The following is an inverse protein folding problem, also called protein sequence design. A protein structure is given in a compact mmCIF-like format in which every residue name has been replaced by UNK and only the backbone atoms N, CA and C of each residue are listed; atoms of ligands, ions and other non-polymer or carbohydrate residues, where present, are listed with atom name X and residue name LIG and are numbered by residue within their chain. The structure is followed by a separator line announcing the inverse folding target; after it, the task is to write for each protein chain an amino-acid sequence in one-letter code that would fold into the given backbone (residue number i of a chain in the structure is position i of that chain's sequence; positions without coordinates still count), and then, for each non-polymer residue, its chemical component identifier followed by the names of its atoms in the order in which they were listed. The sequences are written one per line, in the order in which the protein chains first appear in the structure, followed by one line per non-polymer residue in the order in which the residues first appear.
data_IF_142611664100
#
_entry.id   IF_142611664100
#
_cell.length_a   1.000
_cell.length_b   1.000
_cell.length_c   1.000
_cell.angle_alpha   90.00
_cell.angle_beta   90.00
_cell.angle_gamma   90.00
#
_symmetry.space_group_name_H-M   'P 1'
#
loop_
_entity.id
_entity.type
_entity.pdbx_description
1 polymer ?
#
# COMPACT_ATOMS: atom_id res chain seq x y z
N UNK A 1 -19.68 15.14 -11.11
CA UNK A 1 -20.35 14.07 -9.52
C UNK A 1 -19.52 12.91 -9.15
N UNK A 2 -18.53 13.47 -7.97
CA UNK A 2 -17.74 12.59 -7.71
C UNK A 2 -18.61 11.27 -7.32
N UNK A 3 -18.61 9.87 -7.84
CA UNK A 3 -19.81 8.96 -7.24
C UNK A 3 -18.94 8.54 -6.21
N UNK A 4 -19.71 8.78 -4.96
CA UNK A 4 -19.34 7.71 -3.21
C UNK A 4 -18.69 6.05 -3.80
N UNK A 5 -18.86 5.69 -5.19
CA UNK A 5 -17.84 4.47 -5.08
C UNK A 5 -16.71 4.49 -5.11
N UNK A 6 -15.86 5.59 -5.65
CA UNK A 6 -14.33 5.88 -5.29
C UNK A 6 -13.58 4.95 -4.52
N UNK A 7 -13.14 4.33 -4.46
CA UNK A 7 -11.93 3.32 -3.56
C UNK A 7 -11.36 2.85 -4.57
N UNK A 8 -10.21 3.19 -3.62
CA UNK A 8 -8.95 2.55 -3.77
C UNK A 8 -7.84 2.52 -2.72
N UNK A 9 -6.91 1.88 -2.44
CA UNK A 9 -5.60 1.52 -1.54
C UNK A 9 -4.63 0.70 -1.65
N UNK A 10 -3.39 1.46 -2.06
CA UNK A 10 -2.13 0.85 -2.52
C UNK A 10 -1.20 0.84 -1.03
N UNK A 11 -0.89 -0.07 -0.89
CA UNK A 11 0.46 0.54 -0.07
C UNK A 11 1.39 -0.40 -0.33
N UNK A 12 2.99 0.16 -0.95
CA UNK A 12 4.45 -0.33 -0.89
C UNK A 12 4.94 -0.29 -0.23
N UNK A 13 5.94 -1.47 0.20
CA UNK A 13 7.17 -1.27 0.94
C UNK A 13 8.15 -2.28 0.46
N UNK A 14 9.44 -1.49 0.31
CA UNK A 14 10.52 -2.19 -0.47
C UNK A 14 12.16 -1.93 -0.43
N UNK A 15 12.67 -2.39 -0.31
CA UNK A 15 14.31 -1.94 -0.42
C UNK A 15 15.08 -2.47 -1.42
N UNK A 16 16.21 -2.05 -2.14
CA UNK A 16 17.20 -2.64 -2.68
C UNK A 16 18.32 -3.30 -2.09
N UNK A 17 18.45 -4.09 -1.37
CA UNK A 17 19.38 -4.58 -0.78
C UNK A 17 21.03 -4.56 -1.53
N UNK A 18 21.93 -5.13 -0.93
CA UNK A 18 23.27 -6.22 -1.79
C UNK A 18 22.37 -7.48 -2.77
N UNK A 19 21.70 -7.80 -2.50
CA UNK A 19 21.07 -9.18 -3.11
C UNK A 19 19.64 -8.79 -4.16
N UNK A 20 19.60 -7.84 -3.94
CA UNK A 20 18.38 -7.32 -5.20
C UNK A 20 17.31 -6.92 -4.60
N UNK A 21 16.03 -6.26 -5.36
CA UNK A 21 15.16 -5.81 -4.80
C UNK A 21 13.79 -6.37 -4.56
N UNK A 22 13.74 -6.35 -2.90
CA UNK A 22 12.89 -6.84 -2.02
C UNK A 22 11.98 -5.61 -1.49
N UNK A 23 10.69 -6.41 -1.63
CA UNK A 23 9.23 -5.51 -1.55
C UNK A 23 8.00 -6.37 -1.48
N UNK A 24 7.02 -5.62 -0.75
CA UNK A 24 5.88 -6.02 -0.54
C UNK A 24 4.57 -5.13 -1.32
N UNK A 25 3.69 -5.65 -1.62
CA UNK A 25 2.64 -4.46 -2.51
C UNK A 25 1.67 -5.19 -2.46
N UNK A 26 0.46 -4.17 -1.74
CA UNK A 26 -1.03 -4.86 -2.01
C UNK A 26 -1.98 -3.65 -2.54
N UNK A 27 -2.74 -3.78 -3.40
CA UNK A 27 -3.81 -3.28 -4.23
C UNK A 27 -5.40 -3.54 -3.57
N UNK A 28 -6.18 -3.02 -3.15
CA UNK A 28 -7.65 -2.79 -3.19
C UNK A 28 -8.51 -2.07 -4.02
N UNK A 29 -9.44 -2.42 -5.02
CA UNK A 29 -10.06 -1.53 -5.75
C UNK A 29 -11.23 -1.85 -5.01
N UNK A 30 -11.76 -0.42 -5.73
CA UNK A 30 -13.48 -0.54 -5.50
C UNK A 30 -14.62 -1.55 -5.55
N UNK A 31 -13.96 -2.56 -6.77
CA UNK A 31 -14.81 -3.83 -7.48
C UNK A 31 -14.68 -4.97 -6.61
N UNK A 32 -13.38 -5.03 -5.57
CA UNK A 32 -13.61 -5.69 -4.10
C UNK A 32 -12.39 -6.80 -4.75
N UNK A 33 -11.45 -6.63 -5.83
CA UNK A 33 -9.79 -6.69 -6.10
C UNK A 33 -9.38 -6.55 -5.44
N UNK A 34 -8.27 -7.40 -5.05
CA UNK A 34 -7.26 -7.93 -3.77
C UNK A 34 -6.34 -8.12 -4.56
N UNK A 35 -4.97 -7.37 -5.12
CA UNK A 35 -3.71 -8.01 -5.00
C UNK A 35 -2.49 -8.09 -4.40
N UNK A 36 -2.11 -8.79 -4.62
CA UNK A 36 -0.62 -9.04 -3.46
C UNK A 36 0.44 -9.30 -4.30
N UNK A 37 1.50 -8.78 -4.09
CA UNK A 37 2.53 -9.05 -4.64
C UNK A 37 3.79 -9.23 -3.68
N UNK A 38 4.63 -10.13 -3.29
CA UNK A 38 6.04 -10.39 -2.52
C UNK A 38 6.96 -11.00 -3.22
N UNK A 39 8.04 -10.32 -3.29
CA UNK A 39 9.11 -10.41 -3.28
C UNK A 39 10.27 -10.51 -2.24
N UNK A 40 10.63 -11.35 -1.53
CA UNK A 40 11.43 -11.39 -0.59
C UNK A 40 12.87 -11.98 -0.20
N UNK A 41 13.22 -12.48 -1.99
CA UNK A 41 14.34 -13.01 -2.58
C UNK A 41 15.33 -14.01 -1.09
N UNK A 42 14.39 -14.57 -0.08
CA UNK A 42 15.05 -15.43 0.78
C UNK A 42 14.57 -16.98 0.27
N UNK A 43 15.76 -17.73 0.58
CA UNK A 43 16.17 -19.15 -0.22
C UNK A 43 15.55 -19.05 -1.87
N UNK A 44 15.84 -18.42 -2.71
CA UNK A 44 15.68 -18.35 -3.71
C UNK A 44 14.29 -18.63 -4.15
N UNK A 45 13.36 -18.50 -3.50
CA UNK A 45 11.93 -18.31 -3.91
C UNK A 45 11.38 -17.70 -4.84
N UNK A 46 10.62 -17.91 -5.73
CA UNK A 46 9.62 -17.67 -6.55
C UNK A 46 8.52 -16.10 -5.96
N UNK A 47 8.87 -15.10 -6.62
CA UNK A 47 8.23 -13.87 -6.48
C UNK A 47 6.75 -14.21 -6.30
N UNK A 48 5.66 -14.07 -5.24
CA UNK A 48 4.26 -14.70 -4.79
C UNK A 48 3.80 -13.42 -5.01
N UNK A 49 2.70 -14.00 -6.09
CA UNK A 49 1.70 -13.02 -6.93
C UNK A 49 0.30 -13.87 -6.72
N UNK A 50 -0.70 -12.98 -5.74
CA UNK A 50 -1.82 -13.53 -5.69
C UNK A 50 -2.88 -12.25 -6.14
N UNK A 51 -3.96 -12.70 -6.55
CA UNK A 51 -5.36 -12.00 -7.15
C UNK A 51 -6.60 -13.13 -6.36
N UNK A 52 -7.77 -12.03 -6.10
CA UNK A 52 -8.39 -12.20 -5.37
C UNK A 52 -9.53 -11.67 -5.33
N UNK A 53 -10.85 -11.92 -5.31
CA UNK A 53 -12.11 -11.06 -5.33
C UNK A 53 -12.14 -11.37 -3.81
N UNK A 54 -12.89 -10.20 -2.56
CA UNK A 54 -13.42 -10.21 -1.48
C UNK A 54 -14.54 -9.60 -1.90
N UNK A 55 -15.01 -9.97 -0.45
CA UNK A 55 -16.53 -9.21 0.16
C UNK A 55 -16.74 -8.27 0.08
N UNK A 56 -17.82 -7.56 0.15
CA UNK A 56 -18.33 -6.17 0.23
C UNK A 56 -17.86 -5.67 1.69
N UNK A 57 -18.23 -6.65 2.51
CA UNK A 57 -17.81 -6.57 4.43
C UNK A 57 -16.09 -6.00 4.13
N UNK A 58 -15.52 -7.02 3.87
CA UNK A 58 -13.82 -6.49 3.62
C UNK A 58 -13.66 -5.53 3.01
N UNK A 59 -14.43 -5.05 2.22
CA UNK A 59 -13.94 -3.20 1.43
C UNK A 59 -14.62 -2.24 2.09
N UNK A 60 -15.58 -2.49 3.10
CA UNK A 60 -16.41 -1.97 3.86
C UNK A 60 -15.85 -1.66 5.23
N UNK A 61 -14.99 -2.30 5.29
CA UNK A 61 -14.00 -2.51 6.44
C UNK A 61 -12.70 -1.75 6.70
N UNK A 62 -12.22 -1.84 5.54
CA UNK A 62 -11.08 -1.34 4.92
C UNK A 62 -11.30 0.41 5.02
N UNK A 63 -12.30 0.33 4.29
CA UNK A 63 -12.88 2.29 4.28
C UNK A 63 -13.30 2.64 5.46
N UNK A 64 -13.55 2.01 6.50
CA UNK A 64 -13.65 2.11 7.70
C UNK A 64 -12.59 2.28 8.79
N UNK A 65 -11.35 1.79 8.30
CA UNK A 65 -10.19 1.39 9.24
C UNK A 65 -9.22 2.94 8.43
N UNK A 66 -9.74 3.10 7.57
CA UNK A 66 -8.93 4.49 7.00
C UNK A 66 -9.48 5.43 7.03
N UNK A 67 -10.89 5.73 6.88
CA UNK A 67 -11.74 6.68 7.89
C UNK A 67 -11.35 7.36 9.42
N UNK A 68 -11.50 5.98 10.22
CA UNK A 68 -10.92 6.24 11.48
C UNK A 68 -9.79 6.58 11.91
N UNK A 69 -8.28 6.26 11.23
CA UNK A 69 -7.36 6.35 11.13
C UNK A 69 -6.79 7.87 10.95
N UNK A 70 -7.77 8.53 10.21
CA UNK A 70 -7.81 10.09 9.86
C UNK A 70 -6.72 10.45 8.71
N UNK A 71 -6.05 9.09 8.27
CA UNK A 71 -4.83 9.25 7.48
C UNK A 71 -5.09 10.13 6.43
N UNK A 72 -6.21 10.79 5.71
CA UNK A 72 -6.44 11.22 4.84
C UNK A 72 -6.44 12.75 5.25
N UNK A 73 -6.21 13.33 6.44
CA UNK A 73 -5.87 14.79 7.02
C UNK A 73 -4.43 14.98 6.87
N UNK A 74 -3.06 13.79 7.24
CA UNK A 74 -1.86 14.18 6.98
C UNK A 74 -1.33 14.61 6.07
N UNK A 75 0.12 15.33 6.38
CA UNK A 75 0.62 15.42 4.90
C UNK A 75 2.39 14.84 5.45
N UNK A 76 2.89 14.45 3.75
CA UNK A 76 4.36 13.92 4.13
C UNK A 76 5.35 14.83 4.32
N UNK A 77 4.80 16.04 3.61
CA UNK A 77 6.10 16.86 3.63
C UNK A 77 7.32 17.16 4.65
N UNK A 78 6.92 16.85 5.67
CA UNK A 78 7.62 16.86 6.91
C UNK A 78 8.49 15.66 7.14
N UNK A 79 8.11 14.64 6.50
CA UNK A 79 8.90 13.25 6.57
C UNK A 79 9.79 12.31 6.09
N UNK A 80 10.61 11.84 6.89
CA UNK A 80 11.81 11.92 5.87
C UNK A 80 11.86 11.22 5.18
N UNK A 81 12.77 11.78 3.80
CA UNK A 81 12.80 11.43 2.55
C UNK A 81 13.17 9.96 1.98
N UNK A 82 12.59 9.64 1.28
CA UNK A 82 13.18 7.59 0.61
C UNK A 82 14.80 7.91 0.39
N UNK A 83 15.56 6.73 0.71
CA UNK A 83 16.74 7.02 0.16
C UNK A 83 17.00 5.43 -0.46
N UNK A 84 18.45 4.42 -0.04
CA UNK A 84 18.85 4.10 -1.15
C UNK A 84 18.56 2.34 0.22
N UNK A 85 18.04 2.67 1.14
CA UNK A 85 17.63 1.78 2.23
C UNK A 85 16.58 0.85 2.22
N UNK A 86 15.41 1.96 1.89
CA UNK A 86 13.87 1.47 1.77
C UNK A 86 13.27 2.97 1.44
N UNK A 87 12.03 2.32 0.93
CA UNK A 87 10.81 3.14 0.52
C UNK A 87 9.35 2.46 1.10
N UNK A 88 8.58 3.50 1.56
CA UNK A 88 7.40 2.94 1.81
C UNK A 88 6.59 4.00 0.93
N UNK A 89 5.12 3.42 0.26
CA UNK A 89 4.27 4.32 -0.43
C UNK A 89 3.02 3.87 0.29
N UNK A 90 2.07 4.99 0.55
CA UNK A 90 0.72 4.63 0.83
C UNK A 90 0.40 5.60 0.00
N UNK A 91 -0.75 4.72 -1.11
CA UNK A 91 -1.81 5.64 -1.94
C UNK A 91 -3.20 5.63 -1.49
N UNK A 92 -3.87 6.69 -1.32
CA UNK A 92 -5.67 6.49 -1.16
C UNK A 92 -6.15 7.36 -1.71
N UNK A 93 -7.59 6.43 -2.43
CA UNK A 93 -8.84 7.23 -2.45
C UNK A 93 -10.06 6.96 -2.03
N UNK A 94 -10.60 7.50 -1.39
CA UNK A 94 -11.69 7.74 -0.19
C UNK A 94 -13.07 8.33 -0.61
N UNK A 95 -14.01 8.64 -1.84
CA UNK A 95 -14.97 9.49 -2.18
C UNK A 95 -14.11 10.72 -3.06
N UNK A 96 -13.78 11.78 -2.12
CA UNK A 96 -13.33 13.00 -2.77
C UNK A 96 -11.76 13.31 -2.33
N UNK A 97 -11.65 12.49 -1.47
CA UNK A 97 -10.18 12.58 -0.84
C UNK A 97 -8.94 11.25 -1.43
N UNK A 98 -8.10 12.12 -1.70
CA UNK A 98 -7.23 11.07 -2.49
C UNK A 98 -5.73 11.93 -1.82
N UNK A 99 -4.84 11.30 -1.30
CA UNK A 99 -3.49 11.27 -0.52
C UNK A 99 -2.76 9.78 -1.51
N UNK A 100 -1.52 10.54 -1.42
CA UNK A 100 -0.19 9.63 -2.03
C UNK A 100 1.18 10.41 -0.81
N UNK A 101 1.17 9.48 0.05
CA UNK A 101 2.35 9.77 1.02
C UNK A 101 3.55 8.62 0.51
N UNK A 102 4.74 8.88 0.73
CA UNK A 102 5.97 8.26 0.11
C UNK A 102 7.07 8.52 1.37
N UNK A 103 7.62 7.93 2.35
CA UNK A 103 8.45 7.93 3.35
C UNK A 103 9.81 6.77 3.47
N UNK A 104 10.87 7.54 4.16
CA UNK A 104 11.71 6.51 4.07
C UNK A 104 11.03 5.52 5.22
N UNK A 105 11.53 4.06 4.68
CA UNK A 105 11.72 2.51 5.63
C UNK A 105 12.68 2.76 6.05
N UNK A 106 12.50 2.67 7.75
CA UNK A 106 13.65 2.37 8.39
C UNK A 106 13.72 0.92 9.00
N UNK A 107 12.53 0.13 8.65
CA UNK A 107 12.27 -1.36 8.97
C UNK A 107 13.04 -2.48 7.77
N UNK A 108 14.25 -3.19 8.46
CA UNK A 108 15.02 -3.62 7.51
C UNK A 108 13.78 -5.67 7.40
N UNK A 109 12.66 -5.42 7.84
CA UNK A 109 12.50 -6.70 7.84
C UNK A 109 11.20 -6.98 6.56
N UNK A 110 11.94 -7.09 5.52
CA UNK A 110 11.57 -7.84 4.63
C UNK A 110 12.20 -8.78 4.06
#
# INVERSE_FOLDING_TARGET
MPRDDDFYVRYYVGHRGKFGHEFMEFEFRSNGKLRYANNSNYKKDSMIRKEVTVSQSVIDEVKRIISDSEITKEDDKEWPEPDRVGRQELEVVLGNDHISFTVRCSLLWC
#
